data_IF_199037562598
#
_entry.id   IF_199037562598
#
_cell.length_a   1.000
_cell.length_b   1.000
_cell.length_c   1.000
_cell.angle_alpha   90.00
_cell.angle_beta   90.00
_cell.angle_gamma   90.00
#
_symmetry.space_group_name_H-M   'P 1'
#
loop_
_entity.id
_entity.type
_entity.pdbx_description
1 polymer ?
#
# COMPACT_ATOMS: atom_id res chain seq x y z
N UNK A 1 -14.11 -27.28 -18.32
CA UNK A 1 -12.68 -26.55 -17.84
C UNK A 1 -11.68 -26.78 -17.04
N UNK A 2 -10.20 -27.76 -17.49
CA UNK A 2 -9.78 -28.38 -16.72
C UNK A 2 -8.95 -27.67 -15.10
N UNK A 3 -8.92 -27.82 -14.32
CA UNK A 3 -8.34 -27.60 -12.83
C UNK A 3 -7.12 -26.89 -13.07
N UNK A 4 -7.07 -25.29 -13.57
CA UNK A 4 -5.59 -24.91 -13.20
C UNK A 4 -5.60 -24.82 -11.92
N UNK A 5 -4.54 -25.54 -11.24
CA UNK A 5 -4.67 -25.36 -9.20
C UNK A 5 -3.70 -23.48 -9.69
N UNK A 6 -4.20 -22.94 -8.92
CA UNK A 6 -3.76 -21.64 -9.07
C UNK A 6 -2.48 -21.86 -7.81
N UNK A 7 -1.30 -21.55 -8.90
CA UNK A 7 -0.27 -21.66 -8.34
C UNK A 7 -0.11 -20.22 -7.52
N UNK A 8 0.31 -20.76 -6.02
CA UNK A 8 0.73 -19.11 -5.35
C UNK A 8 2.03 -18.19 -5.98
N UNK A 9 1.29 -17.41 -6.37
CA UNK A 9 2.79 -16.98 -6.70
C UNK A 9 3.27 -16.27 -5.69
N UNK A 10 4.75 -16.94 -6.37
CA UNK A 10 6.27 -17.00 -5.11
C UNK A 10 6.63 -15.11 -4.74
N UNK A 11 5.99 -14.63 -3.75
CA UNK A 11 6.16 -13.62 -3.23
C UNK A 11 7.58 -13.14 -2.86
N UNK A 12 8.09 -12.69 -3.72
CA UNK A 12 9.42 -12.00 -3.69
C UNK A 12 9.69 -10.80 -2.70
N UNK A 13 9.56 -10.49 -1.45
CA UNK A 13 9.61 -9.80 -0.63
C UNK A 13 11.03 -9.33 -0.59
N UNK A 14 11.60 -8.35 -0.87
CA UNK A 14 13.59 -8.14 -1.17
C UNK A 14 13.35 -6.63 -0.17
N UNK A 15 12.07 -6.18 0.81
CA UNK A 15 12.46 -5.21 1.94
C UNK A 15 13.71 -5.31 2.57
N UNK A 16 14.27 -3.73 3.02
CA UNK A 16 14.96 -4.00 3.79
C UNK A 16 14.76 -4.10 5.58
N UNK A 17 13.27 -4.13 5.45
CA UNK A 17 12.85 -4.08 7.17
C UNK A 17 12.20 -6.36 7.45
N UNK A 18 11.99 -6.70 6.05
CA UNK A 18 11.42 -7.86 5.66
C UNK A 18 11.80 -8.85 6.64
N UNK A 19 13.15 -8.82 7.35
CA UNK A 19 12.98 -10.09 8.11
C UNK A 19 13.26 -9.91 9.59
N UNK A 20 13.16 -8.65 9.89
CA UNK A 20 12.61 -8.17 11.16
C UNK A 20 11.09 -7.92 11.13
N UNK A 21 10.51 -7.53 10.45
CA UNK A 21 8.91 -7.61 10.26
C UNK A 21 8.35 -9.19 10.31
N UNK A 22 9.06 -10.05 9.40
CA UNK A 22 8.76 -11.51 9.76
C UNK A 22 8.69 -12.17 10.83
N UNK A 23 9.81 -12.11 11.92
CA UNK A 23 9.81 -12.19 12.68
C UNK A 23 8.96 -11.68 14.16
N UNK A 24 8.99 -10.48 13.77
CA UNK A 24 7.92 -9.76 14.71
C UNK A 24 6.43 -10.04 14.55
N UNK A 25 5.88 -10.03 13.36
CA UNK A 25 4.58 -11.07 12.72
C UNK A 25 4.37 -12.41 13.42
N UNK A 26 5.26 -12.88 12.75
CA UNK A 26 5.42 -14.66 13.58
C UNK A 26 4.87 -14.71 14.77
N UNK A 27 5.80 -13.97 15.76
CA UNK A 27 5.82 -13.77 17.53
C UNK A 27 4.42 -13.16 17.91
N UNK A 28 3.75 -12.04 16.78
CA UNK A 28 2.99 -11.67 17.35
C UNK A 28 1.67 -12.46 17.00
N UNK A 29 1.90 -13.66 15.79
CA UNK A 29 0.57 -14.49 15.62
C UNK A 29 0.52 -15.43 16.35
N UNK A 30 1.77 -15.83 16.88
CA UNK A 30 1.48 -16.88 18.07
C UNK A 30 1.23 -16.80 19.10
N UNK A 31 0.79 -15.32 19.48
CA UNK A 31 0.12 -14.85 20.93
C UNK A 31 -1.05 -14.41 20.61
N UNK A 32 -1.74 -14.55 19.38
CA UNK A 32 -2.70 -14.15 19.06
C UNK A 32 -4.29 -15.28 19.96
N UNK A 33 -5.08 -14.60 20.24
CA UNK A 33 -6.00 -15.23 20.64
C UNK A 33 -7.08 -16.06 19.74
N UNK A 34 -7.36 -16.68 20.27
CA UNK A 34 -8.22 -17.92 19.19
C UNK A 34 -9.34 -17.80 18.65
N UNK A 35 -9.94 -16.43 19.01
CA UNK A 35 -10.70 -15.83 18.32
C UNK A 35 -10.85 -15.02 17.71
N UNK A 36 -9.43 -14.28 17.15
CA UNK A 36 -9.20 -13.38 15.98
C UNK A 36 -8.67 -14.17 14.79
N UNK A 37 -9.57 -13.60 13.80
CA UNK A 37 -8.86 -14.67 12.41
C UNK A 37 -8.65 -13.59 11.93
N UNK A 38 -7.61 -14.02 10.68
CA UNK A 38 -7.50 -13.06 9.74
C UNK A 38 -8.34 -12.14 8.97
N UNK A 39 -9.93 -12.52 8.35
CA UNK A 39 -10.99 -11.67 8.16
C UNK A 39 -10.92 -10.51 9.67
N UNK A 40 -10.69 -10.48 10.99
CA UNK A 40 -10.73 -9.85 12.11
C UNK A 40 -9.75 -8.91 11.86
N UNK A 41 -8.85 -9.04 11.45
CA UNK A 41 -7.37 -8.39 11.03
C UNK A 41 -7.34 -7.61 9.58
N UNK A 42 -8.21 -7.91 9.01
CA UNK A 42 -8.47 -7.40 7.40
C UNK A 42 -9.12 -6.30 7.88
N UNK A 43 -10.12 -6.25 8.52
CA UNK A 43 -11.54 -5.24 8.34
C UNK A 43 -10.77 -4.46 9.47
N UNK A 44 -9.64 -4.64 10.48
CA UNK A 44 -9.36 -3.70 10.86
C UNK A 44 -8.31 -2.50 10.50
N UNK A 45 -7.25 -3.34 9.86
CA UNK A 45 -6.44 -2.67 8.71
C UNK A 45 -7.17 -1.61 7.61
N UNK A 46 -8.61 -2.11 7.30
CA UNK A 46 -9.25 -1.37 6.46
C UNK A 46 -10.32 -0.09 6.98
N UNK A 47 -10.62 -0.17 8.39
CA UNK A 47 -11.38 0.30 9.04
C UNK A 47 -9.90 1.76 9.43
N UNK A 48 -8.92 1.33 9.49
CA UNK A 48 -8.09 1.97 10.18
C UNK A 48 -7.42 3.08 8.72
N UNK A 49 -7.64 2.56 7.53
CA UNK A 49 -7.53 3.17 6.89
C UNK A 49 -8.48 4.41 6.31
N UNK A 50 -9.20 4.14 6.80
CA UNK A 50 -10.94 4.86 6.62
C UNK A 50 -10.66 5.99 7.99
N UNK A 51 -10.38 5.88 8.91
CA UNK A 51 -10.15 6.51 10.40
C UNK A 51 -8.60 7.18 9.88
N UNK A 52 -7.64 7.01 8.88
CA UNK A 52 -6.87 7.44 8.86
C UNK A 52 -6.92 8.92 7.40
N UNK A 53 -8.07 8.51 6.40
CA UNK A 53 -8.33 9.49 5.52
C UNK A 53 -9.27 10.52 6.36
N UNK A 54 -10.15 10.44 7.26
CA UNK A 54 -11.15 11.14 8.45
C UNK A 54 -10.52 11.92 9.20
N UNK A 55 -8.92 11.55 9.64
CA UNK A 55 -8.20 12.26 10.17
C UNK A 55 -7.36 13.43 9.73
N UNK A 56 -6.64 13.07 8.11
CA UNK A 56 -6.69 14.13 7.48
C UNK A 56 -7.62 14.92 7.28
N UNK A 57 -8.77 14.98 6.69
CA UNK A 57 -9.80 15.89 6.56
C UNK A 57 -10.01 16.67 7.74
N UNK A 58 -10.21 16.01 9.12
CA UNK A 58 -10.36 17.12 10.06
C UNK A 58 -9.19 17.62 11.00
N UNK A 59 -7.73 17.17 10.17
CA UNK A 59 -6.39 17.91 10.38
C UNK A 59 -6.32 19.76 9.46
N UNK A 60 -7.57 19.53 8.63
CA UNK A 60 -7.56 21.03 8.05
C UNK A 60 -8.46 22.10 9.67
N UNK A 61 -8.87 21.13 10.59
CA UNK A 61 -9.82 21.74 11.07
C UNK A 61 -8.48 22.50 12.89
N UNK A 62 -7.89 20.86 12.82
CA UNK A 62 -6.99 20.72 14.15
C UNK A 62 -5.99 19.83 13.82
N UNK A 63 -4.82 20.71 13.87
CA UNK A 63 -3.48 19.80 13.44
C UNK A 63 -3.34 18.34 14.63
N UNK A 64 -3.61 18.24 15.52
CA UNK A 64 -3.20 17.40 16.20
C UNK A 64 -4.14 15.53 15.75
N UNK A 65 -4.79 16.05 14.89
CA UNK A 65 -5.88 14.68 13.72
C UNK A 65 -4.53 14.07 13.14
N UNK A 66 -3.56 14.61 12.81
CA UNK A 66 -2.07 14.40 12.06
C UNK A 66 -1.58 13.26 13.13
N UNK A 67 -1.48 13.36 14.30
CA UNK A 67 -1.44 12.39 15.26
C UNK A 67 -2.55 11.01 14.77
N UNK A 68 -3.56 11.09 15.12
CA UNK A 68 -4.45 10.32 14.37
C UNK A 68 -4.57 9.51 13.15
N UNK A 69 -3.62 10.26 12.22
CA UNK A 69 -3.22 9.42 11.28
C UNK A 69 -2.14 8.18 11.29
N UNK A 70 -1.05 8.78 12.00
CA UNK A 70 0.30 7.73 12.38
C UNK A 70 -0.43 6.66 13.18
N UNK A 71 -1.15 6.97 14.10
CA UNK A 71 -1.50 5.92 14.98
C UNK A 71 -2.38 4.65 14.38
N UNK A 72 -3.28 5.16 13.21
CA UNK A 72 -4.18 4.88 12.26
C UNK A 72 -3.57 3.96 11.13
N UNK A 73 -2.43 4.63 10.65
CA UNK A 73 -1.35 3.93 9.45
C UNK A 73 -0.60 2.64 10.34
N UNK A 74 -0.27 3.13 11.45
CA UNK A 74 0.21 1.82 12.72
C UNK A 74 -0.66 0.63 12.56
N UNK A 75 -2.10 1.01 13.12
CA UNK A 75 -3.37 -0.02 13.27
C UNK A 75 -3.35 -0.94 11.71
N UNK A 76 -3.13 0.40 11.03
CA UNK A 76 -3.32 -0.57 9.50
C UNK A 76 -2.17 -1.94 8.97
N UNK A 77 -1.04 -1.25 9.41
CA UNK A 77 0.09 -2.06 9.29
C UNK A 77 -0.62 -2.90 9.96
N UNK A 78 -0.54 -3.25 11.64
CA UNK A 78 -0.97 -4.19 12.54
C UNK A 78 -1.45 -5.14 12.02
N UNK A 79 -3.09 -4.50 11.25
CA UNK A 79 -4.09 -5.50 10.34
C UNK A 79 -3.35 -6.42 9.71
N UNK A 80 -3.17 -5.56 8.40
CA UNK A 80 -3.09 -5.93 6.89
C UNK A 80 -1.47 -7.05 7.28
N UNK A 81 -0.93 -6.51 8.05
CA UNK A 81 0.54 -7.32 7.74
C UNK A 81 0.32 -8.46 8.46
N UNK A 82 -0.25 -9.06 9.60
CA UNK A 82 -0.92 -9.82 10.12
C UNK A 82 -1.53 -10.58 9.89
N UNK A 83 -2.80 -10.65 9.28
CA UNK A 83 -3.55 -11.38 8.84
C UNK A 83 -3.26 -12.10 7.67
N UNK A 84 -2.39 -12.40 6.93
CA UNK A 84 -1.81 -13.48 6.58
C UNK A 84 -0.81 -13.93 7.27
N UNK A 85 0.16 -13.81 7.80
CA UNK A 85 0.93 -14.30 8.89
C UNK A 85 -0.30 -15.32 9.63
N UNK A 86 -1.19 -14.65 10.41
CA UNK A 86 -1.88 -15.57 11.22
C UNK A 86 -2.25 -16.56 10.92
N UNK A 87 -3.09 -16.36 9.34
CA UNK A 87 -3.54 -17.64 8.86
C UNK A 87 -2.59 -18.55 8.29
N UNK A 88 -1.00 -18.06 7.97
CA UNK A 88 0.04 -19.22 7.65
C UNK A 88 0.64 -19.98 9.07
N UNK A 89 0.49 -19.39 10.02
CA UNK A 89 0.98 -20.02 11.59
C UNK A 89 -0.47 -20.72 11.78
N UNK A 90 -1.98 -20.58 11.64
CA UNK A 90 -2.75 -21.58 12.16
C UNK A 90 -3.20 -22.92 11.12
N UNK A 91 -1.98 -22.57 10.10
CA UNK A 91 -2.26 -23.72 8.92
C UNK A 91 -4.14 -23.23 8.24
N UNK A 92 -4.88 -22.36 8.15
CA UNK A 92 -5.67 -21.68 7.83
C UNK A 92 -6.05 -20.80 6.20
N UNK A 93 -4.70 -21.13 5.70
CA UNK A 93 -4.91 -20.39 4.24
C UNK A 93 -5.83 -20.30 3.84
N UNK A 94 -6.68 -19.34 2.96
CA UNK A 94 -7.37 -19.29 1.45
C UNK A 94 -6.99 -18.29 0.92
N UNK A 95 -6.28 -18.97 -0.31
CA UNK A 95 -5.11 -18.07 -0.94
C UNK A 95 -6.14 -17.19 -2.16
N UNK A 96 -7.03 -17.94 -2.71
CA UNK A 96 -7.75 -17.06 -3.72
C UNK A 96 -8.42 -16.06 -3.11
N UNK A 97 -9.52 -16.16 -1.92
CA UNK A 97 -10.31 -15.21 -1.04
C UNK A 97 -9.20 -14.29 -0.42
N UNK A 98 -8.26 -14.56 0.32
CA UNK A 98 -7.64 -14.07 0.77
C UNK A 98 -6.53 -12.83 -0.16
N UNK A 99 -6.06 -13.16 -0.71
CA UNK A 99 -5.75 -12.06 -2.77
C UNK A 99 -7.10 -11.60 -2.83
N UNK A 100 -8.13 -12.01 -3.14
CA UNK A 100 -9.03 -10.79 -3.71
C UNK A 100 -9.27 -9.66 -2.63
N UNK A 101 -9.66 -10.42 -1.24
CA UNK A 101 -10.34 -9.20 -0.06
C UNK A 101 -9.10 -8.68 0.61
N UNK A 102 -7.87 -8.85 0.47
CA UNK A 102 -6.18 -7.92 0.36
C UNK A 102 -6.53 -6.55 -0.30
N UNK A 103 -6.71 -7.13 -1.41
CA UNK A 103 -6.23 -5.82 -2.38
C UNK A 103 -7.29 -4.97 -3.43
N UNK A 104 -8.77 -5.60 -2.82
CA UNK A 104 -10.12 -5.26 -2.49
C UNK A 104 -9.90 -3.94 -1.90
N UNK A 105 -9.62 -4.28 -0.32
CA UNK A 105 -9.50 -3.50 0.85
C UNK A 105 -8.86 -2.64 0.61
N UNK A 106 -7.45 -2.81 0.16
CA UNK A 106 -6.19 -2.13 0.02
C UNK A 106 -6.33 -0.43 -0.79
N UNK A 107 -7.27 -1.19 -2.20
CA UNK A 107 -7.76 -0.36 -3.25
C UNK A 107 -9.00 0.61 -2.57
N UNK A 108 -9.85 0.50 -1.54
CA UNK A 108 -10.39 1.01 -1.49
C UNK A 108 -10.45 1.77 0.02
N UNK A 109 -9.64 1.38 0.67
CA UNK A 109 -8.60 2.33 1.48
C UNK A 109 -7.94 3.12 1.08
N UNK A 110 -6.86 2.71 0.74
CA UNK A 110 -6.50 3.97 -0.44
C UNK A 110 -7.03 5.27 -1.23
N UNK A 111 -7.98 4.80 -1.26
CA UNK A 111 -9.23 5.63 -1.84
C UNK A 111 -9.81 6.36 -0.77
N UNK A 112 -9.67 6.18 0.40
CA UNK A 112 -10.14 6.67 1.38
C UNK A 112 -9.16 8.18 1.63
N UNK A 113 -8.09 6.82 2.37
CA UNK A 113 -6.76 7.83 2.80
C UNK A 113 -6.30 9.11 2.23
N UNK A 114 -6.17 8.53 0.27
CA UNK A 114 -6.43 10.02 -0.18
C UNK A 114 -7.11 10.70 -0.42
N UNK A 115 -8.65 10.84 -0.60
CA UNK A 115 -9.46 11.52 -0.07
C UNK A 115 -9.58 12.02 1.10
N UNK A 116 -9.27 11.42 2.07
CA UNK A 116 -8.92 12.83 3.03
C UNK A 116 -8.25 13.65 2.97
N UNK A 117 -7.36 13.42 2.55
CA UNK A 117 -5.77 13.98 1.99
C UNK A 117 -6.20 15.03 0.96
N UNK A 118 -6.40 15.14 0.11
CA UNK A 118 -7.47 15.65 -0.75
C UNK A 118 -8.35 16.77 -0.33
N UNK A 119 -8.72 16.54 0.92
CA UNK A 119 -9.81 17.33 1.60
C UNK A 119 -9.12 18.18 2.96
N UNK A 120 -7.78 17.99 3.07
CA UNK A 120 -7.28 18.48 3.95
C UNK A 120 -6.36 19.29 3.12
N UNK A 121 -5.71 20.80 4.32
CA UNK A 121 -4.85 21.76 4.17
C UNK A 121 -3.43 21.30 3.55
N UNK A 122 -3.64 19.72 3.28
CA UNK A 122 -2.13 19.38 3.58
C UNK A 122 -1.29 19.04 2.45
N UNK A 123 -2.39 18.94 0.96
CA UNK A 123 -1.81 18.47 0.26
C UNK A 123 -3.03 18.79 -1.08
N UNK A 124 -2.53 19.38 -2.33
CA UNK A 124 -3.23 19.57 -3.24
C UNK A 124 -4.22 19.03 -4.14
N UNK A 125 -5.27 18.80 -3.78
CA UNK A 125 -6.68 17.91 -4.63
C UNK A 125 -6.26 16.97 -5.91
N UNK A 126 -5.70 17.92 -6.90
CA UNK A 126 -4.50 17.25 -8.00
C UNK A 126 -3.73 16.82 -7.99
N UNK A 127 -2.99 17.00 -6.81
CA UNK A 127 -1.92 15.68 -6.35
C UNK A 127 -2.33 14.63 -5.66
N UNK A 128 -2.96 14.66 -4.87
CA UNK A 128 -3.63 13.92 -4.11
C UNK A 128 -4.53 12.69 -5.51
N UNK A 129 -5.36 12.92 -6.18
CA UNK A 129 -5.98 12.48 -7.39
C UNK A 129 -4.53 11.94 -8.27
N UNK A 130 -3.60 12.87 -8.48
CA UNK A 130 -2.41 12.14 -9.64
C UNK A 130 -1.99 11.00 -8.84
N UNK A 131 -1.69 10.92 -7.19
CA UNK A 131 -1.22 9.52 -6.92
C UNK A 131 -2.31 8.74 -6.85
N UNK A 132 -3.48 9.19 -6.20
CA UNK A 132 -4.68 7.75 -6.53
C UNK A 132 -4.64 7.15 -7.90
N UNK A 133 -4.46 7.72 -9.03
CA UNK A 133 -4.34 7.52 -10.63
C UNK A 133 -3.37 6.50 -10.29
N UNK A 134 -2.07 6.89 -10.39
CA UNK A 134 -0.66 6.27 -10.59
C UNK A 134 -0.81 4.67 -9.66
N UNK A 135 -1.14 4.66 -8.44
CA UNK A 135 -1.50 3.73 -7.34
C UNK A 135 -2.35 2.76 -8.39
N UNK A 136 -3.15 3.21 -8.80
CA UNK A 136 -4.66 2.31 -9.89
C UNK A 136 -3.90 1.88 -10.55
N UNK A 137 -2.95 2.70 -11.82
CA UNK A 137 -2.67 1.92 -12.65
C UNK A 137 -1.54 1.11 -12.56
N UNK A 138 -1.09 1.47 -11.79
CA UNK A 138 -0.02 0.61 -11.31
C UNK A 138 -0.42 -1.13 -10.42
N UNK A 139 -1.20 -1.01 -9.52
CA UNK A 139 -1.91 -1.89 -9.15
C UNK A 139 -2.90 -2.90 -10.10
N UNK A 140 -3.58 -2.47 -10.92
CA UNK A 140 -3.50 -2.84 -12.11
C UNK A 140 -2.64 -3.34 -13.05
N UNK A 141 -1.84 -2.53 -13.16
CA UNK A 141 -0.32 -3.90 -14.10
C UNK A 141 0.19 -5.02 -13.31
N UNK A 142 -0.09 -4.86 -11.93
CA UNK A 142 0.55 -5.84 -10.89
C UNK A 142 -0.45 -7.31 -11.09
N UNK A 143 -1.68 -6.30 -11.25
CA UNK A 143 -3.05 -7.68 -10.89
C UNK A 143 -2.73 -8.49 -12.60
N UNK A 144 -2.65 -7.84 -13.81
CA UNK A 144 -2.51 -8.36 -14.98
C UNK A 144 -1.11 -9.06 -15.32
N UNK A 145 -0.18 -8.85 -14.73
CA UNK A 145 1.38 -9.45 -14.80
C UNK A 145 0.89 -10.79 -13.90
N UNK A 146 -0.09 -10.50 -12.59
CA UNK A 146 0.33 -11.89 -11.66
C UNK A 146 -0.71 -12.86 -12.57
N UNK A 147 -1.69 -12.41 -13.39
CA UNK A 147 -2.66 -13.48 -14.02
C UNK A 147 -2.02 -13.86 -15.01
N UNK A 148 -1.43 -12.88 -15.62
CA UNK A 148 -0.70 -13.65 -17.52
C UNK A 148 0.36 -14.25 -17.10
N UNK A 149 1.81 -13.98 -16.24
CA UNK A 149 2.77 -14.18 -16.09
C UNK A 149 2.77 -15.42 -15.17
N UNK A 150 2.39 -14.77 -14.06
CA UNK A 150 1.98 -15.89 -12.74
C UNK A 150 3.21 -15.54 -11.63
N UNK A 151 3.87 -14.67 -11.75
CA UNK A 151 4.56 -13.54 -11.36
C UNK A 151 4.09 -12.67 -10.61
N UNK A 152 4.24 -12.84 -8.80
CA UNK A 152 3.68 -11.33 -8.25
C UNK A 152 4.56 -10.95 -7.91
N UNK A 153 5.29 -9.27 -7.80
CA UNK A 153 6.09 -8.76 -7.22
C UNK A 153 5.78 -7.20 -6.63
N UNK A 154 5.45 -7.86 -5.27
CA UNK A 154 4.90 -6.25 -4.50
C UNK A 154 6.57 -5.23 -4.09
N UNK A 155 7.60 -5.77 -4.59
CA UNK A 155 8.54 -4.28 -3.88
C UNK A 155 9.26 -4.19 -5.17
N UNK A 156 9.76 -2.99 -5.53
CA UNK A 156 10.49 -2.55 -6.40
C UNK A 156 11.76 -2.07 -5.84
N UNK A 157 12.61 -2.63 -6.00
CA UNK A 157 13.75 -1.85 -5.29
C UNK A 157 14.05 -1.87 -3.85
N UNK A 158 13.33 -3.14 -3.11
CA UNK A 158 13.75 -2.98 -1.75
C UNK A 158 12.74 -2.04 -1.22
N UNK A 159 11.55 -1.47 -1.68
CA UNK A 159 10.41 -0.53 -1.17
C UNK A 159 9.78 -1.12 -1.44
N UNK A 160 8.90 -1.67 0.31
CA UNK A 160 8.02 -2.12 0.49
C UNK A 160 6.34 -1.42 1.22
N UNK A 161 5.39 -1.94 1.29
CA UNK A 161 4.49 -1.20 1.82
C UNK A 161 4.92 -0.81 3.05
N UNK A 162 5.14 -1.46 3.93
CA UNK A 162 5.89 -1.07 5.89
C UNK A 162 6.84 0.40 5.27
N UNK A 163 7.91 0.16 4.22
CA UNK A 163 8.59 1.60 3.93
C UNK A 163 7.84 2.50 4.44
N UNK A 164 6.76 2.29 3.06
CA UNK A 164 5.77 3.44 2.64
C UNK A 164 5.09 3.96 3.50
N UNK A 165 4.74 3.15 4.64
CA UNK A 165 4.13 3.86 6.21
C UNK A 165 5.20 4.29 7.06
N UNK A 166 5.96 4.05 6.77
CA UNK A 166 6.81 4.99 7.44
C UNK A 166 6.89 5.85 7.00
N UNK A 167 7.12 5.67 5.46
CA UNK A 167 7.44 7.49 4.99
C UNK A 167 6.17 7.97 5.49
N UNK A 168 5.23 7.69 5.71
CA UNK A 168 4.25 8.79 5.37
C UNK A 168 3.77 9.06 7.19
N UNK A 169 4.41 8.41 7.75
CA UNK A 169 4.48 8.52 9.49
C UNK A 169 5.56 9.29 9.88
N UNK A 170 6.69 9.77 9.06
CA UNK A 170 7.54 10.38 9.22
C UNK A 170 7.23 11.72 8.12
N UNK A 171 6.30 11.93 7.43
CA UNK A 171 5.75 12.50 6.61
C UNK A 171 4.99 13.93 7.21
N UNK A 172 3.98 13.03 7.98
CA UNK A 172 3.04 13.46 8.83
C UNK A 172 3.82 14.17 10.44
N UNK A 173 4.52 13.34 10.93
CA UNK A 173 5.64 14.45 11.71
C UNK A 173 6.19 15.30 11.16
N UNK A 174 7.00 15.36 9.55
CA UNK A 174 7.01 16.68 9.29
C UNK A 174 6.10 17.71 9.08
N UNK A 175 4.72 17.00 8.79
CA UNK A 175 3.72 18.11 8.37
C UNK A 175 3.48 19.02 10.06
N UNK A 176 3.30 18.26 10.63
CA UNK A 176 3.31 18.87 12.17
C UNK A 176 3.90 19.80 12.37
N UNK A 177 5.41 19.85 12.46
CA UNK A 177 6.19 20.76 12.59
C UNK A 177 6.23 22.04 11.39
N UNK A 178 6.72 21.37 9.81
CA UNK A 178 7.04 22.72 8.78
C UNK A 178 5.74 22.05 7.69
N UNK A 179 4.78 22.26 7.34
CA UNK A 179 3.49 21.92 6.39
C UNK A 179 4.20 22.64 5.10
N UNK A 180 4.93 23.35 5.42
CA UNK A 180 5.54 23.86 3.61
C UNK A 180 6.92 23.79 3.86
N UNK A 181 7.56 23.90 2.42
CA UNK A 181 8.92 23.82 1.85
C UNK A 181 9.35 25.06 0.97
N UNK A 182 10.19 25.60 1.18
CA UNK A 182 10.97 26.01 -0.33
C UNK A 182 11.80 25.67 -1.29
N UNK A 183 11.44 25.82 -2.34
CA UNK A 183 11.92 25.18 -3.24
C UNK A 183 12.27 26.21 -4.21
N UNK A 184 12.97 26.37 -5.26
CA UNK A 184 13.40 27.84 -5.88
C UNK A 184 13.16 28.33 -5.91
N UNK A 185 13.26 29.66 -4.61
CA UNK A 185 12.68 30.61 -4.11
C UNK A 185 11.17 30.55 -4.48
N UNK A 186 10.40 29.54 -4.05
CA UNK A 186 8.74 29.55 -3.93
C UNK A 186 8.48 28.80 -2.92
N UNK A 187 7.17 28.61 -2.69
CA UNK A 187 6.79 28.30 -1.32
C UNK A 187 5.55 26.74 -1.94
N UNK A 188 6.04 25.64 -1.61
CA UNK A 188 5.53 24.39 -1.70
C UNK A 188 4.56 23.51 -0.50
N UNK A 189 3.79 23.22 -0.59
CA UNK A 189 3.26 22.11 0.80
C UNK A 189 4.14 21.11 0.52
N UNK A 190 4.61 20.69 1.93
CA UNK A 190 5.57 19.13 1.84
C UNK A 190 4.78 18.40 0.96
N UNK A 191 3.77 17.77 1.49
CA UNK A 191 3.09 16.80 0.50
C UNK A 191 2.84 16.93 -0.86
N UNK A 192 2.89 18.42 -1.53
CA UNK A 192 2.44 18.05 -2.84
C UNK A 192 3.71 17.90 -3.89
N UNK A 193 5.16 18.17 -2.96
CA UNK A 193 6.50 18.24 -3.67
C UNK A 193 6.76 16.66 -3.37
N UNK A 194 6.41 16.14 -2.03
CA UNK A 194 6.38 14.52 -1.83
C UNK A 194 5.20 13.96 -3.25
N UNK A 195 4.16 14.19 -3.23
CA UNK A 195 3.84 13.31 -3.89
C UNK A 195 3.44 13.75 -5.26
N UNK A 196 4.48 14.89 -5.61
CA UNK A 196 4.78 15.16 -7.57
C UNK A 196 5.64 13.94 -7.57
N UNK A 197 7.03 13.94 -6.87
CA UNK A 197 8.13 13.02 -6.75
C UNK A 197 7.13 11.73 -6.68
N UNK A 198 6.39 11.24 -5.81
CA UNK A 198 5.77 10.01 -5.83
C UNK A 198 5.14 9.53 -7.32
N UNK A 199 4.22 10.39 -7.55
CA UNK A 199 3.71 10.59 -8.94
C UNK A 199 4.69 10.03 -9.99
N UNK A 200 6.07 10.92 -10.37
CA UNK A 200 7.20 10.86 -11.44
C UNK A 200 7.64 9.19 -10.83
N UNK A 201 7.82 8.30 -9.76
CA UNK A 201 8.40 7.67 -9.13
C UNK A 201 7.35 5.99 -9.97
N UNK A 202 6.60 6.81 -9.21
CA UNK A 202 5.44 5.36 -9.57
C UNK A 202 5.18 5.43 -11.37
N UNK A 203 4.87 6.49 -11.91
CA UNK A 203 4.77 6.41 -13.64
C UNK A 203 5.82 6.52 -14.29
N UNK A 204 6.98 6.10 -13.84
CA UNK A 204 8.29 5.83 -14.21
C UNK A 204 8.21 3.93 -14.00
N UNK A 205 8.22 3.33 -13.04
CA UNK A 205 7.85 2.06 -12.67
C UNK A 205 6.80 1.62 -13.51
N UNK A 206 5.40 2.10 -13.49
CA UNK A 206 4.42 1.71 -14.30
C UNK A 206 4.93 1.21 -16.10
N UNK A 207 5.24 2.45 -16.62
CA UNK A 207 5.99 2.55 -18.22
C UNK A 207 6.98 1.37 -18.00
N UNK A 208 8.27 1.53 -17.74
CA UNK A 208 8.93 0.77 -17.34
C UNK A 208 8.58 -0.95 -17.22
N UNK A 209 7.59 -1.40 -16.20
CA UNK A 209 6.92 -2.48 -15.76
C UNK A 209 5.63 -2.81 -17.23
N UNK A 210 5.22 -1.97 -17.55
CA UNK A 210 4.22 -2.69 -19.13
C UNK A 210 5.30 -2.73 -20.06
N UNK A 211 6.39 -2.10 -20.62
CA UNK A 211 7.28 -2.51 -21.52
C UNK A 211 7.74 -3.90 -21.26
N UNK A 212 8.24 -4.05 -20.20
CA UNK A 212 9.10 -5.34 -19.17
C UNK A 212 8.53 -6.44 -20.19
N UNK A 213 6.90 -6.34 -19.61
CA UNK A 213 6.12 -7.64 -19.50
C UNK A 213 5.05 -7.91 -21.07
N UNK A 214 4.72 -6.94 -21.95
CA UNK A 214 4.25 -6.33 -22.82
C UNK A 214 5.88 -7.51 -23.52
N UNK A 215 6.66 -7.15 -23.94
CA UNK A 215 8.40 -7.59 -24.39
C UNK A 215 8.25 -9.38 -23.97
N UNK A 216 7.96 -9.84 -22.53
CA UNK A 216 7.77 -10.98 -22.42
C UNK A 216 6.77 -12.37 -23.14
N UNK A 217 5.86 -11.44 -22.83
CA UNK A 217 4.65 -11.87 -23.52
C UNK A 217 4.52 -12.01 -24.89
N UNK A 218 4.81 -10.76 -25.62
CA UNK A 218 4.74 -11.02 -26.91
C UNK A 218 6.06 -11.88 -27.46
N UNK A 219 7.05 -12.15 -26.73
CA UNK A 219 8.16 -13.17 -26.97
C UNK A 219 7.73 -14.81 -26.81
N UNK A 220 6.92 -14.41 -25.55
CA UNK A 220 6.08 -16.12 -25.48
C UNK A 220 5.51 -16.45 -26.12
N UNK A 221 4.91 -15.92 -27.25
CA UNK A 221 3.22 -16.11 -27.75
C UNK A 221 3.33 -14.96 -29.36
N UNK A 222 4.70 -15.58 -29.58
CA UNK A 222 4.64 -15.24 -31.67
C UNK A 222 3.97 -15.53 -32.34
N UNK A 223 3.19 -14.89 -33.14
CA UNK A 223 2.54 -14.99 -34.36
C UNK A 223 3.37 -15.76 -35.42
N UNK A 224 2.89 -16.70 -36.15
CA UNK A 224 3.42 -17.73 -37.32
C UNK A 224 4.43 -16.74 -38.38
#
# INVERSE_FOLDING_TARGET
MPNQAFRDAERKQLSILAVVEKKTLIWMAQRMPMWVNSDHLTLLGFVAMFAAGACYWAASRDRNALLGVIVALAVNWFGDSLDGTLARVRNRLRPRYGFYVDHITDAIGTFFLMGGLALSSYMSPYIALGLLIVYFLLSIEVYLTTYTIGSFHLSFWSFGPTELRLLLCIGNLALFYRPVVGLFGHRYLLFDVGGAVGIVGMGLMLVWSAIRHTRVLYNAERLP
#
